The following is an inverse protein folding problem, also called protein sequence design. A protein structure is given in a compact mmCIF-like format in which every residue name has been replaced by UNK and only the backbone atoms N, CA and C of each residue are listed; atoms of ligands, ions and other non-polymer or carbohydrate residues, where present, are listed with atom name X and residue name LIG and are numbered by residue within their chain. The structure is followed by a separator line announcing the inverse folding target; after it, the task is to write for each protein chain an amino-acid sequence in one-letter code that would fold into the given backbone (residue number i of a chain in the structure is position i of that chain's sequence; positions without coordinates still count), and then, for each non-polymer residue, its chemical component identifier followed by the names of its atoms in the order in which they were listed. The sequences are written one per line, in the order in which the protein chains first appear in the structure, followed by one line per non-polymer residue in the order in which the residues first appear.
data_IF_151563566086
#
_entry.id   IF_151563566086
#
_cell.length_a   1.000
_cell.length_b   1.000
_cell.length_c   1.000
_cell.angle_alpha   90.00
_cell.angle_beta   90.00
_cell.angle_gamma   90.00
#
_symmetry.space_group_name_H-M   'P 1'
#
loop_
_entity.id
_entity.type
_entity.pdbx_description
1 polymer ?
#
# COMPACT_ATOMS: atom_id res chain seq x y z
N UNK A 1 39.32 -15.55 -49.55
CA UNK A 1 39.40 -14.16 -49.13
C UNK A 1 39.05 -13.71 -47.47
N UNK A 2 38.60 -15.04 -46.64
CA UNK A 2 38.44 -15.07 -45.19
C UNK A 2 38.87 -15.20 -44.05
N UNK A 3 40.09 -15.89 -44.36
CA UNK A 3 41.50 -15.89 -43.84
C UNK A 3 42.34 -15.00 -43.67
N UNK A 4 42.11 -13.70 -43.79
CA UNK A 4 43.35 -12.95 -44.01
C UNK A 4 43.30 -12.07 -42.90
N UNK A 5 41.69 -11.47 -42.62
CA UNK A 5 41.25 -10.52 -41.46
C UNK A 5 41.31 -11.47 -40.22
N UNK A 6 41.59 -12.53 -39.87
CA UNK A 6 42.06 -13.34 -38.75
C UNK A 6 43.54 -13.15 -38.11
N UNK A 7 44.50 -13.45 -39.01
CA UNK A 7 45.39 -12.61 -38.39
C UNK A 7 46.47 -11.20 -38.01
N UNK A 8 45.40 -10.57 -38.44
CA UNK A 8 45.36 -9.00 -38.33
C UNK A 8 44.62 -8.43 -37.58
N UNK A 9 43.34 -9.09 -37.42
CA UNK A 9 42.53 -8.72 -35.95
C UNK A 9 43.79 -9.62 -34.84
N UNK A 10 44.37 -10.76 -34.72
CA UNK A 10 44.96 -11.23 -33.44
C UNK A 10 46.06 -10.18 -32.93
N UNK A 11 46.88 -9.66 -34.46
CA UNK A 11 48.07 -8.80 -34.10
C UNK A 11 47.36 -7.23 -33.53
N UNK A 12 46.32 -6.94 -33.91
CA UNK A 12 46.03 -5.92 -33.17
C UNK A 12 45.13 -5.90 -31.49
N UNK A 13 44.99 -7.37 -31.17
CA UNK A 13 44.83 -7.75 -30.30
C UNK A 13 45.91 -7.75 -29.07
N UNK A 14 47.07 -7.79 -29.87
CA UNK A 14 48.34 -7.98 -29.17
C UNK A 14 49.05 -6.14 -28.84
N UNK A 15 48.34 -5.28 -29.81
CA UNK A 15 48.61 -3.93 -29.32
C UNK A 15 47.16 -3.34 -28.38
N UNK A 16 48.36 -3.26 -27.47
CA UNK A 16 47.44 -1.93 -25.81
C UNK A 16 46.27 -1.54 -26.43
N UNK A 17 46.48 -0.73 -27.32
CA UNK A 17 45.20 0.25 -27.56
C UNK A 17 43.71 -0.22 -27.80
N UNK A 18 43.53 -1.86 -28.45
CA UNK A 18 42.52 -2.54 -28.16
C UNK A 18 42.11 -2.92 -26.94
N UNK A 19 42.51 -3.49 -25.86
CA UNK A 19 42.35 -3.83 -24.72
C UNK A 19 41.72 -2.36 -23.83
N UNK A 20 42.47 -0.97 -24.42
CA UNK A 20 41.61 0.15 -23.62
C UNK A 20 40.94 0.59 -23.84
N UNK A 21 40.20 0.05 -25.68
CA UNK A 21 38.76 0.56 -26.20
C UNK A 21 38.07 -0.66 -25.59
N UNK A 22 38.45 -1.59 -25.41
CA UNK A 22 37.39 -2.94 -24.31
C UNK A 22 36.94 -2.64 -23.02
N UNK A 23 37.98 -1.78 -22.46
CA UNK A 23 37.69 -1.51 -20.96
C UNK A 23 36.87 -0.30 -20.93
N UNK A 24 37.24 0.71 -21.81
CA UNK A 24 36.19 1.81 -21.59
C UNK A 24 34.41 1.56 -22.43
N UNK A 25 34.68 0.75 -23.13
CA UNK A 25 33.14 0.31 -23.58
C UNK A 25 32.44 -0.38 -22.51
N UNK A 26 33.30 -1.39 -21.50
CA UNK A 26 33.03 -2.51 -20.96
C UNK A 26 32.84 -1.19 -19.73
N UNK A 27 33.26 -0.40 -19.23
CA UNK A 27 32.74 0.60 -18.68
C UNK A 27 31.79 1.02 -18.85
N UNK A 28 31.73 1.78 -19.78
CA UNK A 28 30.34 2.65 -20.33
C UNK A 28 29.14 1.53 -20.27
N UNK A 29 29.11 0.10 -20.54
CA UNK A 29 28.40 -0.24 -20.69
C UNK A 29 27.48 -0.72 -19.12
N UNK A 30 28.85 -0.98 -18.38
CA UNK A 30 28.38 -1.31 -16.96
C UNK A 30 28.04 -0.15 -16.04
N UNK A 31 28.40 1.16 -16.75
CA UNK A 31 28.01 2.71 -15.93
C UNK A 31 26.70 2.42 -16.51
N UNK A 32 26.16 2.93 -17.85
CA UNK A 32 24.90 2.46 -18.04
C UNK A 32 23.98 1.47 -17.47
N UNK A 33 24.20 0.28 -17.26
CA UNK A 33 23.43 -0.87 -16.96
C UNK A 33 23.05 -0.48 -15.40
N UNK A 34 24.40 0.09 -14.71
CA UNK A 34 24.03 0.20 -13.39
C UNK A 34 22.92 1.07 -13.03
N UNK A 35 23.18 2.26 -14.12
CA UNK A 35 21.98 3.39 -13.59
C UNK A 35 20.64 2.70 -13.89
N UNK A 36 20.95 2.15 -14.84
CA UNK A 36 19.43 1.51 -15.50
C UNK A 36 18.68 0.63 -14.54
N UNK A 37 19.44 -0.39 -13.64
CA UNK A 37 18.88 -1.35 -12.53
C UNK A 37 18.90 0.09 -11.00
N UNK A 38 19.47 1.19 -10.86
CA UNK A 38 18.79 2.02 -9.66
C UNK A 38 17.71 2.43 -10.35
N UNK A 39 17.71 2.94 -11.56
CA UNK A 39 16.34 3.70 -11.60
C UNK A 39 15.18 2.28 -11.45
N UNK A 40 15.43 1.31 -11.78
CA UNK A 40 14.34 0.57 -12.06
C UNK A 40 13.77 -0.16 -10.32
N UNK A 41 15.01 0.16 -9.47
CA UNK A 41 14.92 -0.25 -8.10
C UNK A 41 13.84 0.95 -7.69
N UNK A 42 14.29 2.07 -7.92
CA UNK A 42 13.89 3.41 -7.31
C UNK A 42 12.26 3.11 -7.90
N UNK A 43 11.95 3.22 -8.81
CA UNK A 43 10.62 2.91 -9.68
C UNK A 43 9.85 1.88 -8.65
N UNK A 44 10.61 0.90 -8.62
CA UNK A 44 9.92 -0.41 -7.67
C UNK A 44 9.63 -0.19 -6.43
N UNK A 45 10.48 0.52 -5.28
CA UNK A 45 10.47 0.75 -3.88
C UNK A 45 9.14 2.01 -4.21
N UNK A 46 8.98 3.04 -5.15
CA UNK A 46 8.27 3.93 -4.65
C UNK A 46 7.01 3.52 -5.02
N UNK A 47 6.44 1.91 -5.91
CA UNK A 47 5.30 1.80 -6.51
C UNK A 47 4.90 0.61 -5.39
N UNK A 48 5.64 0.16 -4.57
CA UNK A 48 5.49 -0.56 -3.16
C UNK A 48 5.16 0.70 -2.53
N UNK A 49 5.59 1.14 -1.96
CA UNK A 49 5.10 2.12 -0.57
C UNK A 49 3.89 2.86 -1.39
N UNK A 50 3.44 3.22 -2.13
CA UNK A 50 2.41 3.55 -2.85
C UNK A 50 1.26 2.63 -2.48
N UNK A 51 1.42 1.48 -2.84
CA UNK A 51 0.87 0.37 -2.92
C UNK A 51 0.41 0.07 -1.26
N UNK A 52 1.25 0.34 -0.49
CA UNK A 52 1.02 -0.01 0.84
C UNK A 52 0.33 1.08 1.25
N UNK A 53 0.39 2.63 0.88
CA UNK A 53 -0.10 3.65 1.32
C UNK A 53 -1.70 3.32 0.78
N UNK A 54 -2.33 2.86 -0.16
CA UNK A 54 -3.22 2.23 -0.84
C UNK A 54 -4.27 1.60 -0.26
N UNK A 55 -3.44 0.45 0.46
CA UNK A 55 -3.83 -0.62 1.17
C UNK A 55 -4.05 -1.54 0.29
N UNK A 56 -3.88 -1.28 -1.09
CA UNK A 56 -3.93 -2.44 -2.00
C UNK A 56 -2.92 -2.50 -3.86
N UNK A 57 -2.77 -2.85 -4.45
CA UNK A 57 -2.61 -3.02 -5.42
C UNK A 57 -3.40 -1.82 -6.69
N UNK A 58 -4.16 -2.40 -6.63
CA UNK A 58 -5.59 -1.24 -7.43
C UNK A 58 -6.46 -0.39 -6.57
N UNK A 59 -7.17 0.25 -6.56
CA UNK A 59 -8.41 0.63 -5.73
C UNK A 59 -9.26 1.20 -6.70
N UNK A 60 -10.40 0.40 -6.66
CA UNK A 60 -11.78 0.74 -7.58
C UNK A 60 -12.81 1.80 -6.23
N UNK A 61 -12.90 3.26 -6.62
CA UNK A 61 -13.74 3.90 -5.47
C UNK A 61 -14.92 4.52 -6.20
N UNK A 62 -16.38 4.72 -5.88
CA UNK A 62 -17.43 5.39 -6.41
C UNK A 62 -18.65 5.65 -5.15
N UNK A 63 -18.67 6.28 -5.39
CA UNK A 63 -19.75 6.86 -4.46
C UNK A 63 -20.96 6.31 -4.53
N UNK A 64 -21.20 5.13 -5.88
CA UNK A 64 -22.55 4.46 -5.96
C UNK A 64 -22.05 2.81 -5.75
N UNK A 65 -23.18 1.89 -5.19
CA UNK A 65 -22.17 1.03 -5.11
C UNK A 65 -21.96 -0.28 -6.29
N UNK A 66 -20.53 -0.82 -6.13
CA UNK A 66 -19.47 -1.21 -7.38
C UNK A 66 -20.12 -2.28 -7.47
N UNK A 67 -20.44 -2.40 -9.28
CA UNK A 67 -21.58 -3.47 -10.00
C UNK A 67 -20.53 -4.75 -10.07
N UNK A 68 -20.99 -5.34 -9.33
CA UNK A 68 -20.87 -7.22 -9.33
C UNK A 68 -20.02 -7.77 -10.15
N UNK A 69 -20.36 -7.58 -11.48
CA UNK A 69 -19.29 -7.66 -12.61
C UNK A 69 -17.88 -7.72 -12.15
N UNK A 70 -17.80 -6.47 -11.73
CA UNK A 70 -15.97 -6.17 -11.10
C UNK A 70 -15.84 -6.99 -9.81
N UNK A 71 -15.82 -7.60 -9.39
CA UNK A 71 -15.99 -8.51 -7.55
C UNK A 71 -15.67 -10.18 -9.34
N UNK A 72 -16.94 -10.23 -9.93
CA UNK A 72 -16.36 -11.68 -10.63
C UNK A 72 -15.69 -11.31 -11.50
N UNK A 73 -14.80 -10.51 -12.16
CA UNK A 73 -13.92 -10.14 -13.31
C UNK A 73 -12.92 -10.94 -12.57
N UNK A 74 -12.89 -10.01 -11.39
CA UNK A 74 -11.22 -10.11 -9.76
C UNK A 74 -11.21 -12.06 -9.68
N UNK A 75 -12.51 -12.41 -9.44
CA UNK A 75 -12.48 -13.89 -9.21
C UNK A 75 -12.15 -14.69 -10.17
N UNK A 76 -12.29 -14.42 -11.34
CA UNK A 76 -12.02 -14.96 -12.71
C UNK A 76 -10.93 -15.01 -12.97
N UNK A 77 -10.23 -13.87 -12.71
CA UNK A 77 -8.61 -13.48 -12.80
C UNK A 77 -7.74 -13.86 -11.35
N UNK A 78 -8.37 -14.12 -10.59
CA UNK A 78 -7.66 -15.19 -9.20
C UNK A 78 -7.18 -13.98 -8.81
N UNK A 79 -7.60 -13.32 -8.82
CA UNK A 79 -6.99 -11.18 -7.96
C UNK A 79 -7.74 -11.71 -6.28
N UNK A 80 -6.65 -11.65 -5.28
CA UNK A 80 -7.89 -11.06 -4.26
C UNK A 80 -8.38 -10.01 -3.85
N UNK A 81 -9.59 -9.59 -3.75
CA UNK A 81 -10.08 -8.72 -3.29
C UNK A 81 -10.67 -8.40 -1.91
N UNK A 82 -11.00 -7.03 -1.75
CA UNK A 82 -11.46 -7.02 -0.43
C UNK A 82 -12.58 -5.53 -0.79
N UNK A 83 -13.92 -5.14 0.23
CA UNK A 83 -14.80 -4.20 0.25
C UNK A 83 -14.65 -3.46 0.75
N UNK A 84 -14.30 -2.08 1.04
CA UNK A 84 -14.30 -0.91 1.74
C UNK A 84 -15.27 -0.31 1.70
N UNK A 85 -15.82 0.57 3.12
CA UNK A 85 -17.10 1.65 3.00
C UNK A 85 -16.55 2.65 3.40
N UNK A 86 -16.65 3.41 3.19
CA UNK A 86 -16.41 4.67 3.95
C UNK A 86 -17.63 5.81 4.23
N UNK A 87 -17.49 6.30 4.91
CA UNK A 87 -18.52 7.45 5.29
C UNK A 87 -18.40 8.82 6.63
N UNK A 88 -18.96 9.41 6.39
CA UNK A 88 -18.98 10.31 8.01
C UNK A 88 -20.01 10.27 8.32
N UNK A 89 -19.73 9.69 9.56
CA UNK A 89 -21.09 9.80 10.57
C UNK A 89 -20.73 10.85 11.89
N UNK A 90 -21.86 10.85 13.14
CA UNK A 90 -22.23 11.24 13.96
C UNK A 90 -21.48 10.22 15.12
N UNK A 91 -20.41 9.95 15.72
CA UNK A 91 -20.41 8.99 17.05
C UNK A 91 -20.64 9.75 18.41
N UNK A 92 -21.09 9.00 19.08
CA UNK A 92 -21.14 9.75 20.43
C UNK A 92 -21.71 8.62 21.12
N UNK A 93 -20.85 9.21 22.90
CA UNK A 93 -21.33 8.32 23.91
C UNK A 93 -22.46 9.24 24.80
N UNK A 94 -22.50 8.45 26.22
CA UNK A 94 -23.38 9.23 27.05
C UNK A 94 -23.48 10.93 27.24
N UNK A 95 -22.09 11.27 26.96
CA UNK A 95 -21.71 12.48 27.49
C UNK A 95 -20.76 13.19 26.46
N UNK A 96 -20.61 12.48 24.73
CA UNK A 96 -19.83 13.15 24.42
C UNK A 96 -20.30 13.16 22.61
N UNK A 97 -20.24 13.87 22.11
CA UNK A 97 -20.55 14.11 20.48
C UNK A 97 -19.72 14.25 19.42
N UNK A 98 -19.18 13.32 18.57
CA UNK A 98 -17.91 13.66 18.04
C UNK A 98 -18.09 13.11 15.98
N UNK A 99 -17.73 14.34 15.19
CA UNK A 99 -18.02 13.63 13.95
C UNK A 99 -16.72 12.84 13.77
N UNK A 100 -16.55 11.49 13.18
CA UNK A 100 -15.98 10.84 12.75
C UNK A 100 -16.08 10.12 11.38
N UNK A 101 -15.26 9.52 10.60
CA UNK A 101 -15.05 9.05 9.31
C UNK A 101 -14.54 7.41 9.73
N UNK A 102 -16.08 6.97 9.38
CA UNK A 102 -16.43 5.35 9.63
C UNK A 102 -15.60 4.45 8.81
N UNK A 103 -14.89 3.67 8.67
CA UNK A 103 -14.02 2.37 7.45
C UNK A 103 -14.64 1.87 7.76
N UNK A 104 -15.86 1.10 7.42
CA UNK A 104 -16.25 -0.60 7.22
C UNK A 104 -15.28 -1.22 6.06
N UNK A 105 -14.55 -2.08 6.96
CA UNK A 105 -13.73 -3.33 6.51
C UNK A 105 -14.44 -4.72 6.60
N UNK A 106 -13.95 -5.30 5.48
CA UNK A 106 -14.16 -6.97 5.15
C UNK A 106 -12.82 -7.16 6.05
N UNK A 107 -12.89 -8.30 6.20
CA UNK A 107 -11.93 -9.31 7.29
C UNK A 107 -10.12 -9.22 6.26
N UNK A 108 -10.77 -9.31 4.97
CA UNK A 108 -9.62 -9.67 3.77
C UNK A 108 -8.49 -7.74 4.13
N UNK A 109 -9.17 -7.22 4.40
CA UNK A 109 -8.03 -5.92 4.54
C UNK A 109 -7.13 -5.69 5.80
N UNK A 110 -5.87 -5.32 5.38
CA UNK A 110 -5.83 -4.50 3.97
C UNK A 110 -5.05 -5.33 3.46
N UNK A 111 -5.05 -5.41 2.32
CA UNK A 111 -4.76 -6.31 0.95
C UNK A 111 -2.87 -6.13 0.92
N UNK A 112 -2.64 -4.77 0.97
CA UNK A 112 -1.29 -4.31 1.22
C UNK A 112 -0.96 -3.32 2.43
N UNK A 113 0.72 -3.22 3.23
CA UNK A 113 0.67 -2.27 3.81
C UNK A 113 0.16 -3.61 5.17
N UNK A 114 -0.07 -2.62 6.19
CA UNK A 114 -0.16 -3.27 7.85
C UNK A 114 -1.21 -2.33 8.62
N UNK A 115 -1.96 -2.80 9.28
CA UNK A 115 -2.92 -2.09 9.82
C UNK A 115 -2.81 -2.89 11.29
N UNK A 116 -1.75 -2.05 12.04
CA UNK A 116 -1.59 -2.11 13.35
C UNK A 116 -2.52 -1.81 14.75
N UNK A 117 -2.82 -2.80 15.87
CA UNK A 117 -3.77 -2.35 16.73
C UNK A 117 -3.26 -2.81 18.00
N UNK A 118 -3.63 -2.24 19.14
CA UNK A 118 -4.12 -2.79 20.19
C UNK A 118 -4.88 -2.73 21.11
N UNK A 119 -5.14 -4.16 21.93
CA UNK A 119 -4.23 -5.30 21.88
C UNK A 119 -4.20 -6.27 20.44
N UNK A 120 -3.02 -7.07 20.29
CA UNK A 120 -3.40 -7.41 18.98
C UNK A 120 -4.21 -7.98 18.05
N UNK A 121 -5.64 -7.97 17.30
CA UNK A 121 -6.22 -8.36 16.74
C UNK A 121 -6.02 -8.33 15.40
N UNK A 122 -6.30 -9.81 14.79
CA UNK A 122 -6.21 -10.32 13.26
C UNK A 122 -7.33 -9.77 12.24
N UNK A 123 -8.47 -10.02 13.12
CA UNK A 123 -9.68 -9.28 12.24
C UNK A 123 -10.40 -8.56 13.31
N UNK A 124 -11.56 -7.66 12.78
CA UNK A 124 -12.75 -6.97 13.86
C UNK A 124 -13.93 -7.68 13.74
N UNK A 125 -14.64 -8.12 15.19
CA UNK A 125 -15.41 -9.28 14.91
C UNK A 125 -17.04 -7.74 14.90
N UNK A 126 -17.90 -8.73 13.92
CA UNK A 126 -19.22 -7.89 13.99
C UNK A 126 -20.01 -7.66 15.42
N UNK A 127 -20.27 -6.09 15.59
CA UNK A 127 -20.30 -5.37 16.78
C UNK A 127 -19.13 -4.91 17.55
N UNK A 128 -18.17 -4.84 16.83
CA UNK A 128 -16.88 -4.36 17.67
C UNK A 128 -16.55 -3.36 16.74
N UNK A 129 -15.99 -2.00 17.25
CA UNK A 129 -15.43 -0.85 16.40
C UNK A 129 -13.79 -0.59 17.41
N UNK A 130 -12.97 -0.25 16.08
CA UNK A 130 -11.57 -0.07 16.48
C UNK A 130 -11.36 1.31 16.33
N UNK A 131 -10.50 2.49 16.97
CA UNK A 131 -11.05 3.74 17.39
C UNK A 131 -9.45 4.24 17.42
N UNK A 132 -9.25 5.33 16.24
CA UNK A 132 -8.13 6.31 16.75
C UNK A 132 -7.64 7.10 18.13
N UNK A 133 -6.32 7.21 18.54
CA UNK A 133 -6.12 7.22 20.06
C UNK A 133 -6.99 8.73 19.99
N UNK A 134 -6.89 9.71 19.12
CA UNK A 134 -7.73 11.17 18.93
C UNK A 134 -9.31 10.60 19.29
N UNK A 135 -10.00 9.45 18.75
CA UNK A 135 -11.46 9.48 18.82
C UNK A 135 -12.01 9.35 20.03
N UNK A 136 -11.28 8.44 20.55
CA UNK A 136 -10.77 7.76 21.79
C UNK A 136 -10.81 8.61 22.98
N UNK A 137 -10.12 9.89 22.83
CA UNK A 137 -9.62 10.73 23.73
C UNK A 137 -10.77 12.07 23.76
N UNK A 138 -11.76 12.07 22.38
CA UNK A 138 -12.71 13.14 22.51
C UNK A 138 -13.98 12.54 22.75
N UNK A 139 -13.95 10.87 22.46
CA UNK A 139 -15.57 10.66 22.97
C UNK A 139 -15.18 10.35 24.50
N UNK A 140 -13.63 10.27 25.25
CA UNK A 140 -14.04 10.08 26.16
C UNK A 140 -13.96 8.72 26.98
N UNK A 141 -13.48 8.09 25.68
CA UNK A 141 -13.88 6.11 25.82
C UNK A 141 -13.10 5.47 26.52
N UNK A 142 -12.77 4.43 26.83
CA UNK A 142 -11.71 3.42 27.44
C UNK A 142 -11.87 1.86 27.08
N UNK A 143 -11.34 1.28 26.31
CA UNK A 143 -10.73 -0.03 25.85
C UNK A 143 -12.14 -1.07 26.53
N UNK A 144 -13.04 -1.44 25.65
CA UNK A 144 -14.43 -2.45 26.25
C UNK A 144 -15.63 -1.48 26.82
N UNK A 145 -15.42 -0.27 26.61
CA UNK A 145 -16.90 0.68 26.54
C UNK A 145 -17.37 0.21 24.88
N UNK A 146 -18.60 1.10 25.22
CA UNK A 146 -19.50 1.03 23.80
C UNK A 146 -19.63 2.25 23.56
N UNK A 147 -19.39 2.73 22.28
CA UNK A 147 -19.78 3.83 21.02
C UNK A 147 -20.53 3.42 20.09
N UNK A 148 -21.79 4.73 20.37
CA UNK A 148 -22.90 4.80 19.48
C UNK A 148 -22.12 5.61 18.20
N UNK A 149 -22.74 4.68 16.74
CA UNK A 149 -22.08 5.43 15.71
C UNK A 149 -23.56 5.55 14.94
N UNK A 150 -24.18 6.46 14.48
CA UNK A 150 -25.66 6.79 13.88
C UNK A 150 -26.51 6.10 14.82
N UNK A 151 -27.05 5.12 14.43
CA UNK A 151 -28.24 4.39 15.04
C UNK A 151 -27.45 3.04 15.73
N UNK A 152 -26.50 2.90 15.52
CA UNK A 152 -25.77 1.11 15.83
C UNK A 152 -24.92 1.64 17.12
N UNK A 153 -24.93 0.24 17.87
CA UNK A 153 -23.91 0.75 19.00
C UNK A 153 -22.98 -0.60 18.86
N UNK A 154 -21.69 -0.53 18.72
CA UNK A 154 -20.35 -1.16 19.02
C UNK A 154 -19.72 -0.83 20.09
N UNK A 155 -19.13 -2.39 20.20
CA UNK A 155 -17.89 -1.75 21.61
C UNK A 155 -16.86 -1.80 21.35
N UNK A 156 -15.43 -1.09 21.87
CA UNK A 156 -14.87 -0.29 21.54
C UNK A 156 -13.69 -1.94 21.69
N UNK A 157 -12.93 -2.45 20.82
CA UNK A 157 -12.07 -3.57 20.78
C UNK A 157 -10.79 -3.16 20.88
N UNK A 158 -10.33 -2.67 20.09
CA UNK A 158 -8.67 -1.90 19.85
C UNK A 158 -8.62 -0.75 19.31
N UNK A 159 -7.54 -0.30 19.65
CA UNK A 159 -7.16 1.39 19.17
C UNK A 159 -6.15 0.96 18.42
N UNK A 160 -6.66 2.12 17.17
CA UNK A 160 -5.56 1.78 15.79
C UNK A 160 -4.34 3.03 16.04
N UNK A 161 -3.27 1.93 16.28
CA UNK A 161 -1.62 2.47 16.36
C UNK A 161 -1.00 3.00 15.33
N UNK A 162 -0.83 2.17 13.74
CA UNK A 162 -0.89 2.79 12.82
C UNK A 162 -1.72 1.99 11.70
N UNK A 163 -2.32 2.93 10.65
CA UNK A 163 -3.00 2.60 9.47
C UNK A 163 -1.84 2.85 8.06
N UNK A 164 -1.70 1.75 7.32
CA UNK A 164 -0.64 2.59 6.18
C UNK A 164 -1.74 3.41 5.54
N UNK A 165 -3.22 3.00 5.27
CA UNK A 165 -4.12 3.66 4.30
C UNK A 165 -5.16 4.37 5.89
N UNK A 166 -4.11 5.29 6.14
CA UNK A 166 -4.97 6.14 7.05
C UNK A 166 -5.16 7.84 5.94
N UNK A 167 -6.15 7.49 5.56
CA UNK A 167 -6.92 8.80 4.78
C UNK A 167 -6.90 10.14 5.65
N UNK A 168 -5.41 10.86 5.33
CA UNK A 168 -5.24 12.20 5.81
C UNK A 168 -6.58 12.88 5.13
N UNK A 169 -7.89 12.89 5.30
CA UNK A 169 -9.04 13.71 4.96
C UNK A 169 -8.11 14.66 5.39
N UNK A 170 -8.83 15.87 5.10
CA UNK A 170 -8.93 17.46 4.76
C UNK A 170 -9.98 17.77 6.37
N UNK A 171 -10.44 17.08 6.76
CA UNK A 171 -11.16 17.39 8.18
C UNK A 171 -10.43 16.60 9.84
N UNK A 172 -9.25 16.96 9.18
CA UNK A 172 -7.85 17.04 10.10
C UNK A 172 -7.46 18.11 10.23
N UNK A 173 -7.65 19.46 9.37
CA UNK A 173 -7.42 21.07 9.78
C UNK A 173 -8.66 21.34 10.82
#
# INVERSE_FOLDING_TARGET
MRNLLRPLLLQSFRTGGLYLLIIALSLAISATTALKFSNDQVKNAVSLQAAQMLAADLVLSNNEPIDAKWQKRADQLGLKHTNVTMFSSMAHTQDQFVMVNVKAIEPAFPLRGKLEIEPIARGIQPGEVWLSQRAADLLKVKLGDMVSIADAAFRFSGVIVRDSNQELGFSSL
#
